data_IF_088468128505
#
_entry.id   IF_088468128505
#
_cell.length_a   1.000
_cell.length_b   1.000
_cell.length_c   1.000
_cell.angle_alpha   90.00
_cell.angle_beta   90.00
_cell.angle_gamma   90.00
#
_symmetry.space_group_name_H-M   'P 1'
#
loop_
_entity.id
_entity.type
_entity.pdbx_description
1 polymer ?
#
# COMPACT_ATOMS: atom_id res chain seq x y z
N UNK A 1 51.05 -5.60 82.79
CA UNK A 1 50.40 -4.56 82.00
C UNK A 1 50.77 -4.54 80.81
N UNK A 2 51.17 -5.64 79.73
CA UNK A 2 51.54 -5.52 78.65
C UNK A 2 50.68 -6.69 77.84
N UNK A 3 49.84 -7.50 78.27
CA UNK A 3 49.10 -8.76 77.63
C UNK A 3 47.58 -8.25 77.06
N UNK A 4 46.85 -7.18 77.49
CA UNK A 4 45.88 -6.88 77.14
C UNK A 4 45.42 -5.73 76.17
N UNK A 5 46.52 -5.04 75.47
CA UNK A 5 46.59 -4.52 74.00
C UNK A 5 47.03 -4.79 72.63
N UNK A 6 47.45 -6.29 72.77
CA UNK A 6 47.63 -7.19 71.26
C UNK A 6 46.83 -7.69 70.78
N UNK A 7 45.49 -8.45 71.87
CA UNK A 7 44.34 -8.89 71.68
C UNK A 7 43.82 -7.87 71.01
N UNK A 8 43.55 -6.62 71.54
CA UNK A 8 42.45 -5.47 71.32
C UNK A 8 42.84 -4.83 69.79
N UNK A 9 44.17 -4.92 69.44
CA UNK A 9 44.33 -3.89 68.44
C UNK A 9 44.22 -5.62 67.14
N UNK A 10 43.90 -7.04 67.43
CA UNK A 10 43.86 -7.81 66.22
C UNK A 10 42.27 -7.61 66.01
N UNK A 11 41.67 -7.87 66.71
CA UNK A 11 40.51 -7.78 66.99
C UNK A 11 40.17 -6.44 65.90
N UNK A 12 40.46 -5.32 66.25
CA UNK A 12 39.29 -4.29 65.63
C UNK A 12 40.09 -4.60 64.08
N UNK A 13 41.58 -4.59 64.11
CA UNK A 13 42.02 -4.98 62.63
C UNK A 13 41.19 -5.91 61.57
N UNK A 14 40.29 -7.12 62.55
CA UNK A 14 39.70 -8.51 61.72
C UNK A 14 37.89 -7.57 61.67
N UNK A 15 37.97 -7.13 62.44
CA UNK A 15 36.44 -5.89 62.01
C UNK A 15 36.23 -4.84 61.29
N UNK A 16 37.54 -4.23 61.20
CA UNK A 16 37.91 -3.07 60.35
C UNK A 16 38.13 -3.86 58.64
N UNK A 17 38.44 -5.11 58.65
CA UNK A 17 38.44 -6.15 57.28
C UNK A 17 37.14 -6.35 56.88
N UNK A 18 36.54 -7.23 57.49
CA UNK A 18 35.20 -7.54 57.68
C UNK A 18 34.08 -6.58 57.52
N UNK A 19 34.17 -5.33 57.87
CA UNK A 19 33.50 -4.13 57.50
C UNK A 19 33.72 -3.62 55.79
N UNK A 20 35.48 -3.79 55.59
CA UNK A 20 36.32 -3.29 54.18
C UNK A 20 35.18 -4.02 53.11
N UNK A 21 35.34 -5.65 53.84
CA UNK A 21 34.39 -6.52 52.39
C UNK A 21 32.81 -6.45 52.86
N UNK A 22 32.33 -6.26 53.26
CA UNK A 22 30.99 -6.24 53.86
C UNK A 22 30.65 -5.15 52.42
N UNK A 23 31.59 -3.55 52.46
CA UNK A 23 31.44 -2.18 51.64
C UNK A 23 31.47 -2.40 50.23
N UNK A 24 32.57 -3.46 49.85
CA UNK A 24 32.47 -3.73 48.62
C UNK A 24 31.81 -4.72 48.58
N UNK A 25 31.40 -5.39 48.82
CA UNK A 25 30.06 -6.42 48.45
C UNK A 25 28.79 -5.56 48.25
N UNK A 26 28.75 -4.52 48.96
CA UNK A 26 27.32 -3.49 48.83
C UNK A 26 27.36 -3.27 47.67
N UNK A 27 28.87 -2.57 46.93
CA UNK A 27 29.64 -1.25 46.66
C UNK A 27 29.43 -2.47 44.90
N UNK A 28 29.59 -3.93 44.96
CA UNK A 28 29.64 -4.51 44.14
C UNK A 28 27.88 -4.70 43.37
N UNK A 29 26.86 -5.38 44.31
CA UNK A 29 25.62 -5.33 44.65
C UNK A 29 25.02 -3.79 44.09
N UNK A 30 25.66 -2.56 43.86
CA UNK A 30 24.77 -1.89 43.52
C UNK A 30 25.25 -1.85 42.43
N UNK A 31 26.36 -1.56 41.73
CA UNK A 31 27.45 -1.76 40.62
C UNK A 31 26.25 -2.45 39.50
N UNK A 32 26.07 -4.02 39.82
CA UNK A 32 25.45 -4.76 39.66
C UNK A 32 23.72 -4.14 38.81
N UNK A 33 23.22 -3.51 40.18
CA UNK A 33 22.13 -3.36 39.76
C UNK A 33 21.94 -2.32 38.97
N UNK A 34 22.87 -1.33 39.04
CA UNK A 34 23.21 -0.28 38.48
C UNK A 34 23.04 -0.67 36.82
N UNK A 35 24.12 -1.96 36.65
CA UNK A 35 23.94 -2.61 35.26
C UNK A 35 22.72 -3.45 34.58
N UNK A 36 22.09 -3.65 35.65
CA UNK A 36 20.76 -4.37 35.36
C UNK A 36 20.17 -3.15 34.82
N UNK A 37 19.80 -2.01 35.29
CA UNK A 37 18.91 -1.04 35.32
C UNK A 37 19.34 -0.75 33.72
N UNK A 38 20.86 -0.03 33.74
CA UNK A 38 20.80 0.84 32.41
C UNK A 38 20.52 -1.00 30.98
N UNK A 39 20.97 -1.95 31.45
CA UNK A 39 20.89 -2.69 30.56
C UNK A 39 18.88 -3.38 29.94
N UNK A 40 18.05 -2.89 31.02
CA UNK A 40 16.75 -2.73 31.00
C UNK A 40 16.94 -1.42 29.86
N UNK A 41 16.85 -0.35 30.34
CA UNK A 41 16.54 1.30 29.81
C UNK A 41 17.12 0.86 28.25
N UNK A 42 18.28 0.49 27.86
CA UNK A 42 19.17 0.16 26.36
C UNK A 42 18.49 -1.21 25.70
N UNK A 43 18.19 -1.78 26.52
CA UNK A 43 17.24 -3.22 25.65
C UNK A 43 15.84 -2.52 25.07
N UNK A 44 15.12 -1.84 26.09
CA UNK A 44 13.59 -1.17 26.08
C UNK A 44 13.73 -0.13 24.34
N UNK A 45 14.97 1.09 24.79
CA UNK A 45 14.99 1.55 23.48
C UNK A 45 15.46 1.02 22.10
N UNK A 46 16.30 0.11 22.62
CA UNK A 46 16.37 -1.07 20.99
C UNK A 46 15.25 -1.76 20.90
N UNK A 47 14.74 -2.25 21.78
CA UNK A 47 13.25 -3.18 21.12
C UNK A 47 12.23 -2.10 20.89
N UNK A 48 12.05 -0.99 21.36
CA UNK A 48 11.16 -0.25 21.06
C UNK A 48 11.48 0.59 19.45
N UNK A 49 12.58 0.72 19.38
CA UNK A 49 13.01 1.21 17.86
C UNK A 49 13.32 0.30 16.70
N UNK A 50 12.68 -0.92 16.74
CA UNK A 50 13.14 -2.49 16.01
C UNK A 50 11.94 -3.99 16.66
N UNK A 51 11.06 -3.30 16.59
CA UNK A 51 10.22 -4.47 17.86
C UNK A 51 10.95 -5.55 17.08
N UNK A 52 10.51 -5.75 15.89
CA UNK A 52 9.87 -7.54 15.11
C UNK A 52 11.28 -8.50 15.47
N UNK A 53 12.73 -7.59 15.01
CA UNK A 53 13.70 -7.80 15.39
C UNK A 53 13.84 -8.50 16.28
N UNK A 54 13.66 -7.93 17.16
CA UNK A 54 14.39 -7.88 18.73
C UNK A 54 13.65 -8.85 19.06
N UNK A 55 12.60 -8.92 19.28
CA UNK A 55 11.29 -9.77 19.82
C UNK A 55 11.45 -11.38 19.24
N UNK A 56 11.53 -11.54 17.66
CA UNK A 56 12.26 -12.88 17.12
C UNK A 56 13.59 -13.47 17.88
N UNK A 57 14.13 -12.73 18.02
CA UNK A 57 15.32 -13.37 18.94
C UNK A 57 15.35 -13.37 20.14
N UNK A 58 14.85 -12.47 21.10
CA UNK A 58 14.72 -12.06 22.54
C UNK A 58 13.42 -13.00 22.89
N UNK A 59 12.30 -13.65 22.26
CA UNK A 59 11.13 -14.48 22.63
C UNK A 59 11.55 -15.68 23.48
N UNK A 60 12.77 -16.51 23.19
CA UNK A 60 13.44 -17.48 23.95
C UNK A 60 13.98 -16.89 25.57
N UNK A 61 14.42 -16.43 25.44
CA UNK A 61 14.82 -15.84 26.84
C UNK A 61 13.51 -16.03 27.78
N UNK A 62 11.80 -15.42 27.49
CA UNK A 62 10.92 -15.90 28.05
C UNK A 62 10.83 -17.29 28.67
N UNK A 63 11.08 -18.27 27.85
CA UNK A 63 11.18 -19.91 27.96
C UNK A 63 12.60 -20.39 28.60
N UNK A 64 13.27 -19.47 29.33
CA UNK A 64 14.82 -20.05 29.44
C UNK A 64 14.71 -20.64 31.07
N UNK A 65 15.76 -21.38 31.05
CA UNK A 65 15.74 -22.51 32.71
C UNK A 65 15.80 -21.94 33.50
N UNK A 66 16.48 -21.13 33.62
CA UNK A 66 16.35 -19.96 34.55
C UNK A 66 15.76 -19.54 35.47
N UNK A 67 15.12 -19.08 36.06
CA UNK A 67 14.10 -18.41 36.64
C UNK A 67 14.42 -17.01 36.77
N UNK A 68 15.41 -16.05 36.99
CA UNK A 68 16.11 -14.95 37.16
C UNK A 68 16.08 -14.54 35.67
N UNK A 69 16.49 -15.43 34.32
CA UNK A 69 16.57 -14.91 33.17
C UNK A 69 15.09 -14.23 32.73
N UNK A 70 13.84 -15.51 33.15
CA UNK A 70 12.60 -15.49 32.90
C UNK A 70 11.92 -14.16 33.67
N UNK A 71 12.35 -14.23 34.95
CA UNK A 71 12.25 -12.62 35.74
C UNK A 71 12.15 -11.28 35.00
N UNK A 72 13.97 -10.99 34.83
CA UNK A 72 14.35 -10.05 33.71
C UNK A 72 13.75 -9.76 32.42
N UNK A 73 13.90 -11.04 31.79
CA UNK A 73 12.96 -10.72 30.70
C UNK A 73 11.62 -10.14 30.42
N UNK A 74 10.94 -10.60 31.40
CA UNK A 74 9.07 -9.97 32.30
C UNK A 74 9.45 -8.56 32.50
N UNK A 75 10.13 -8.60 33.13
CA UNK A 75 10.43 -6.68 33.81
C UNK A 75 10.62 -6.11 32.44
N UNK A 76 11.81 -6.54 31.68
CA UNK A 76 12.25 -5.60 30.05
C UNK A 76 11.01 -5.52 29.64
N UNK A 77 9.98 -6.51 29.23
CA UNK A 77 8.53 -6.52 28.38
C UNK A 77 7.72 -5.58 28.90
N UNK A 78 7.52 -5.81 30.19
CA UNK A 78 6.54 -5.04 30.93
C UNK A 78 6.92 -3.32 30.59
N UNK A 79 7.88 -3.08 31.05
CA UNK A 79 8.45 -1.38 30.96
C UNK A 79 8.59 -1.34 29.75
N UNK A 80 8.94 -2.01 28.85
CA UNK A 80 8.57 -1.54 27.05
C UNK A 80 7.15 -1.71 26.93
N UNK A 81 6.35 -2.46 27.66
CA UNK A 81 4.07 -2.13 27.59
C UNK A 81 4.22 -0.97 28.08
N UNK A 82 4.62 -0.70 29.44
CA UNK A 82 4.27 0.28 30.47
C UNK A 82 4.87 2.04 29.58
N UNK A 83 5.97 2.24 28.81
CA UNK A 83 6.26 3.06 27.98
C UNK A 83 5.89 3.29 26.99
N UNK A 84 4.67 2.87 26.86
CA UNK A 84 3.56 2.91 25.55
C UNK A 84 4.00 2.62 24.09
N UNK A 85 5.21 1.54 24.35
CA UNK A 85 5.10 1.09 23.03
C UNK A 85 4.20 0.12 22.38
N UNK A 86 3.56 1.06 21.25
CA UNK A 86 2.65 0.29 20.43
C UNK A 86 3.45 -1.06 20.18
N UNK A 87 3.26 -2.22 20.98
CA UNK A 87 3.53 -3.67 19.57
C UNK A 87 2.40 -3.77 18.29
N UNK A 88 1.20 -2.70 18.60
CA UNK A 88 0.53 -2.84 17.76
C UNK A 88 1.10 -2.44 16.15
N UNK A 89 2.00 -2.34 15.99
CA UNK A 89 2.82 -2.72 14.33
C UNK A 89 3.26 -4.12 14.15
N UNK A 90 2.71 -4.91 15.30
CA UNK A 90 2.94 -6.76 15.05
C UNK A 90 1.42 -7.10 14.57
N UNK A 91 0.55 -6.59 15.03
CA UNK A 91 -0.96 -7.12 15.11
C UNK A 91 -1.47 -6.46 13.31
N UNK A 92 -1.79 -7.27 12.56
CA UNK A 92 -2.31 -7.59 11.46
C UNK A 92 -3.58 -5.87 11.53
N UNK A 93 -4.81 -5.68 12.48
CA UNK A 93 -5.39 -5.07 12.97
C UNK A 93 -4.85 -3.44 12.39
N UNK A 94 -3.82 -3.16 13.28
CA UNK A 94 -3.30 -1.85 13.28
C UNK A 94 -2.17 -1.59 12.19
N UNK A 95 -2.05 -2.31 11.09
CA UNK A 95 -1.73 -2.17 10.22
C UNK A 95 -2.62 -1.87 8.84
N UNK A 96 -3.73 -2.09 8.83
CA UNK A 96 -5.08 -1.94 8.80
C UNK A 96 -5.23 -0.59 9.33
N UNK A 97 -5.59 -0.37 10.30
CA UNK A 97 -5.28 1.46 10.70
C UNK A 97 -4.81 2.65 10.20
N UNK A 98 -3.45 2.12 10.09
CA UNK A 98 -2.37 3.10 9.24
C UNK A 98 -2.49 3.26 7.88
N UNK A 99 -2.76 2.12 7.12
CA UNK A 99 -3.55 2.35 5.62
C UNK A 99 -4.94 2.89 5.27
N UNK A 100 -6.00 3.06 6.95
CA UNK A 100 -7.37 3.85 6.71
C UNK A 100 -6.36 4.92 6.83
N UNK A 101 -5.51 5.67 7.61
CA UNK A 101 -5.52 7.14 7.65
C UNK A 101 -5.00 7.58 6.19
N UNK A 102 -3.81 6.80 5.24
CA UNK A 102 -3.60 6.96 4.81
C UNK A 102 -4.52 7.15 3.27
N UNK A 103 -5.27 6.04 3.58
CA UNK A 103 -6.30 6.88 2.08
C UNK A 103 -7.25 7.90 2.41
N UNK A 104 -7.81 8.66 4.10
CA UNK A 104 -8.44 9.22 4.17
C UNK A 104 -7.43 10.42 3.97
N UNK A 105 -6.16 10.90 4.33
CA UNK A 105 -5.15 11.74 3.58
C UNK A 105 -5.22 11.87 2.36
N UNK A 106 -5.05 10.89 1.24
CA UNK A 106 -5.52 11.02 -0.23
C UNK A 106 -6.86 11.18 -0.64
N UNK A 107 -7.66 10.68 -0.28
CA UNK A 107 -8.85 11.12 -0.68
C UNK A 107 -9.72 12.41 0.34
N UNK A 108 -8.70 13.27 0.58
CA UNK A 108 -8.91 14.20 1.45
C UNK A 108 -9.53 15.58 0.25
N UNK A 109 -10.67 16.43 0.55
CA UNK A 109 -11.74 16.88 -0.03
C UNK A 109 -11.23 18.13 0.57
N UNK A 110 -10.69 19.18 0.35
CA UNK A 110 -10.29 20.65 0.21
C UNK A 110 -11.55 21.42 0.27
N UNK A 111 -11.96 22.62 0.92
CA UNK A 111 -12.85 23.59 0.72
C UNK A 111 -13.63 23.81 -0.37
N UNK A 112 -12.27 23.33 -1.61
CA UNK A 112 -13.28 24.02 -3.12
C UNK A 112 -13.72 22.44 -3.54
N UNK A 113 -13.51 21.51 -3.18
CA UNK A 113 -14.23 19.97 -3.70
C UNK A 113 -12.40 19.65 -4.56
N UNK A 114 -10.93 20.37 -4.06
CA UNK A 114 -9.94 19.85 -4.53
C UNK A 114 -9.53 18.95 -3.93
N UNK A 115 -8.63 17.65 -4.65
CA UNK A 115 -7.87 16.63 -4.41
C UNK A 115 -6.71 16.97 -4.31
N UNK A 116 -5.82 17.42 -3.06
CA UNK A 116 -4.76 18.54 -3.55
C UNK A 116 -3.87 17.32 -3.06
N UNK A 117 -4.08 16.16 -2.58
CA UNK A 117 -2.81 14.82 -2.31
C UNK A 117 -2.92 14.19 -3.54
N UNK A 118 -4.03 13.84 -4.11
CA UNK A 118 -4.23 13.20 -4.95
C UNK A 118 -3.41 14.04 -6.56
N UNK A 119 -3.85 14.98 -6.59
CA UNK A 119 -3.42 16.29 -7.29
C UNK A 119 -1.51 15.96 -7.42
N UNK A 120 -1.27 16.71 -6.52
CA UNK A 120 -0.25 16.60 -5.84
C UNK A 120 0.59 15.29 -6.64
N UNK A 121 0.27 13.69 -6.08
CA UNK A 121 0.93 12.46 -6.73
C UNK A 121 0.71 12.38 -8.27
N UNK A 122 -0.43 12.72 -8.35
CA UNK A 122 -0.45 12.52 -10.19
C UNK A 122 0.77 13.79 -10.85
N UNK A 123 1.14 14.50 -10.60
CA UNK A 123 2.32 15.44 -10.92
C UNK A 123 3.74 14.97 -10.89
N UNK A 124 4.15 14.16 -9.52
CA UNK A 124 5.07 13.47 -9.27
C UNK A 124 5.94 12.26 -9.68
N UNK A 125 4.30 11.21 -10.15
CA UNK A 125 4.47 10.05 -10.74
C UNK A 125 5.73 9.88 -11.49
N UNK A 126 6.38 9.09 -11.29
CA UNK A 126 7.01 8.92 -13.00
C UNK A 126 6.52 8.05 -13.41
N UNK A 127 6.52 7.72 -15.23
CA UNK A 127 5.24 7.49 -16.52
C UNK A 127 5.51 5.66 -15.89
N UNK A 128 6.25 5.18 -15.74
CA UNK A 128 6.42 3.53 -15.10
C UNK A 128 5.41 3.24 -14.44
N UNK A 129 5.16 3.88 -13.35
CA UNK A 129 4.16 3.70 -11.95
C UNK A 129 2.85 4.38 -12.45
N UNK A 130 2.71 4.93 -13.20
CA UNK A 130 1.40 6.05 -13.89
C UNK A 130 -0.07 4.77 -14.02
N UNK A 131 -0.13 3.62 -14.49
CA UNK A 131 -0.99 2.61 -14.46
C UNK A 131 -1.54 2.26 -13.51
N UNK A 132 -0.26 1.73 -12.68
CA UNK A 132 -0.64 1.55 -11.15
C UNK A 132 -1.10 2.78 -9.95
N UNK A 133 -0.64 3.27 -10.74
CA UNK A 133 -1.26 4.94 -9.59
C UNK A 133 -2.75 5.35 -10.08
N UNK A 134 -3.20 4.80 -11.65
CA UNK A 134 -4.61 5.06 -11.86
C UNK A 134 -5.29 4.04 -11.48
N UNK A 135 -5.01 2.35 -11.29
CA UNK A 135 -5.67 1.47 -10.73
C UNK A 135 -5.73 1.74 -9.02
N UNK A 136 -5.13 2.30 -8.55
CA UNK A 136 -4.90 2.22 -6.75
C UNK A 136 -6.10 3.38 -7.03
N UNK A 137 -5.84 4.97 -7.50
CA UNK A 137 -6.65 5.78 -7.26
C UNK A 137 -8.32 5.40 -7.54
N UNK A 138 -8.12 4.83 -9.13
CA UNK A 138 -9.97 4.12 -9.46
C UNK A 138 -10.34 3.19 -7.87
N UNK A 139 -9.55 2.22 -7.93
CA UNK A 139 -10.11 1.88 -6.74
C UNK A 139 -10.45 2.47 -5.30
N UNK A 140 -9.27 2.93 -5.07
CA UNK A 140 -9.48 3.85 -3.58
C UNK A 140 -10.70 4.93 -3.34
N UNK A 141 -10.94 5.19 -4.58
CA UNK A 141 -12.04 6.99 -4.63
C UNK A 141 -13.39 5.44 -5.26
N UNK A 142 -13.29 4.90 -5.60
CA UNK A 142 -14.86 4.04 -5.85
C UNK A 142 -14.88 3.73 -4.42
N UNK A 143 -14.07 2.80 -3.76
CA UNK A 143 -14.60 2.38 -2.64
C UNK A 143 -14.91 3.67 -1.41
N UNK A 144 -14.30 4.75 -1.76
CA UNK A 144 -14.84 6.10 -0.74
C UNK A 144 -16.40 6.46 -1.33
N UNK A 145 -16.70 6.09 -2.46
CA UNK A 145 -17.80 6.89 -3.08
C UNK A 145 -17.53 8.00 -3.88
N UNK A 146 -16.21 8.20 -4.01
CA UNK A 146 -15.37 9.98 -4.51
C UNK A 146 -15.07 9.54 -6.03
N UNK A 147 -15.53 8.49 -6.57
CA UNK A 147 -14.96 8.43 -7.75
C UNK A 147 -15.00 9.37 -9.11
N UNK A 148 -16.36 9.98 -9.17
CA UNK A 148 -16.80 10.96 -9.60
C UNK A 148 -16.22 12.55 -9.33
N UNK A 149 -15.56 12.45 -8.01
CA UNK A 149 -14.94 14.00 -7.52
C UNK A 149 -13.12 13.70 -8.64
N UNK A 150 -12.91 12.41 -8.11
CA UNK A 150 -11.76 12.27 -9.08
C UNK A 150 -11.45 12.80 -10.65
N UNK A 151 -12.70 12.12 -11.17
CA UNK A 151 -12.51 12.11 -12.27
C UNK A 151 -13.03 14.08 -12.81
N UNK A 152 -13.42 14.29 -11.87
CA UNK A 152 -13.91 15.76 -12.47
C UNK A 152 -12.53 16.53 -12.00
N UNK A 153 -11.87 16.54 -11.12
CA UNK A 153 -10.38 17.00 -10.82
C UNK A 153 -9.12 16.68 -12.08
N UNK A 154 -9.13 15.49 -12.31
CA UNK A 154 -8.30 15.35 -12.87
C UNK A 154 -8.54 15.48 -14.76
N UNK A 155 -9.70 15.78 -14.91
CA UNK A 155 -10.20 16.15 -16.35
C UNK A 155 -10.30 17.54 -16.37
N UNK A 156 -10.95 17.98 -15.13
CA UNK A 156 -10.69 19.60 -14.82
C UNK A 156 -8.86 19.96 -15.71
N UNK A 157 -8.32 19.47 -14.85
CA UNK A 157 -6.70 19.33 -14.78
C UNK A 157 -6.11 19.49 -16.41
N UNK A 158 -6.85 18.24 -16.62
CA UNK A 158 -6.23 18.18 -18.07
C UNK A 158 -6.86 18.99 -19.11
N UNK A 159 -8.23 19.23 -19.14
CA UNK A 159 -8.61 20.44 -19.68
C UNK A 159 -8.29 22.08 -19.38
N UNK A 160 -7.74 22.10 -18.14
CA UNK A 160 -6.90 23.40 -17.81
C UNK A 160 -5.31 23.71 -18.89
N UNK A 161 -4.99 22.28 -18.67
CA UNK A 161 -3.31 22.45 -19.45
C UNK A 161 -3.28 22.25 -20.70
N UNK A 162 -4.52 21.70 -21.65
CA UNK A 162 -4.40 21.34 -22.94
C UNK A 162 -4.44 23.05 -24.18
N UNK A 163 -3.98 22.70 -24.84
CA UNK A 163 -3.70 23.98 -25.73
C UNK A 163 -4.69 23.64 -26.93
N UNK A 164 -5.38 22.84 -26.87
CA UNK A 164 -6.49 22.95 -27.86
C UNK A 164 -7.38 21.39 -27.81
N UNK A 165 -8.73 21.32 -28.31
CA UNK A 165 -9.84 20.56 -27.71
C UNK A 165 -8.95 19.20 -28.54
N UNK A 166 -8.44 19.33 -29.76
CA UNK A 166 -8.23 18.27 -30.55
C UNK A 166 -7.16 17.20 -29.88
N UNK A 167 -6.39 17.53 -28.47
CA UNK A 167 -5.31 16.56 -27.82
C UNK A 167 -5.79 16.27 -26.91
N UNK A 168 -7.00 16.78 -26.08
CA UNK A 168 -7.61 16.63 -24.45
C UNK A 168 -8.12 14.68 -24.29
N UNK A 169 -7.46 14.02 -23.50
CA UNK A 169 -7.82 12.83 -23.13
C UNK A 169 -6.55 11.29 -24.40
N UNK A 170 -6.18 12.59 -24.96
CA UNK A 170 -5.37 11.21 -26.18
C UNK A 170 -3.74 11.39 -25.87
N UNK A 171 -3.73 11.95 -24.83
CA UNK A 171 -1.62 11.75 -24.42
C UNK A 171 -1.92 10.10 -23.18
N UNK A 172 -0.57 10.54 -22.67
CA UNK A 172 -0.41 9.63 -22.02
C UNK A 172 -0.47 9.79 -20.34
N UNK A 173 -0.93 10.67 -19.95
CA UNK A 173 -0.74 11.00 -18.93
C UNK A 173 -1.81 10.18 -17.97
N UNK A 174 -2.01 10.64 -16.63
CA UNK A 174 -2.91 10.31 -15.57
C UNK A 174 -4.31 10.17 -15.95
N UNK A 175 -4.62 11.24 -16.29
CA UNK A 175 -6.43 11.33 -16.88
C UNK A 175 -6.53 10.17 -17.41
N UNK A 176 -6.04 10.52 -18.74
CA UNK A 176 -6.21 9.48 -20.03
C UNK A 176 -5.97 7.60 -19.19
N UNK A 177 -4.78 7.72 -18.47
CA UNK A 177 -4.77 6.22 -17.78
C UNK A 177 -5.91 6.12 -16.74
N UNK A 178 -6.77 6.71 -16.01
CA UNK A 178 -7.59 6.71 -15.52
C UNK A 178 -8.73 6.52 -15.78
N UNK A 179 -9.33 7.04 -17.13
CA UNK A 179 -10.40 6.61 -18.20
C UNK A 179 -10.27 5.85 -18.78
N UNK A 180 -9.17 4.96 -19.11
CA UNK A 180 -8.79 3.73 -19.62
C UNK A 180 -9.30 2.95 -18.74
N UNK A 181 -8.59 2.64 -17.10
CA UNK A 181 -9.00 1.90 -16.76
C UNK A 181 -10.28 2.11 -15.96
N UNK A 182 -11.30 2.78 -15.83
CA UNK A 182 -12.39 2.97 -16.08
C UNK A 182 -13.63 1.86 -16.65
N UNK A 183 -12.96 2.53 -18.19
CA UNK A 183 -13.77 1.59 -19.33
C UNK A 183 -13.30 0.41 -19.25
N UNK A 184 -12.09 -0.59 -18.76
CA UNK A 184 -11.44 -1.60 -18.63
C UNK A 184 -12.36 -2.24 -17.30
N UNK A 185 -12.83 -1.07 -16.14
CA UNK A 185 -13.14 -2.13 -15.19
C UNK A 185 -14.87 -2.38 -15.14
N UNK A 186 -15.38 -1.41 -16.15
CA UNK A 186 -16.93 -1.29 -15.44
C UNK A 186 -17.42 -1.83 -17.20
N UNK A 187 -16.71 -1.86 -18.26
CA UNK A 187 -17.16 -1.35 -19.73
C UNK A 187 -16.95 -3.18 -20.19
N UNK A 188 -15.89 -4.15 -19.37
CA UNK A 188 -15.68 -5.44 -20.05
C UNK A 188 -16.52 -6.37 -20.43
N UNK A 189 -17.53 -6.39 -19.33
CA UNK A 189 -18.96 -7.47 -19.63
C UNK A 189 -19.57 -6.18 -20.46
N UNK A 190 -20.08 -5.29 -20.66
CA UNK A 190 -20.76 -4.75 -21.69
C UNK A 190 -20.21 -4.89 -22.91
N UNK A 191 -18.71 -4.56 -23.11
CA UNK A 191 -18.15 -4.69 -24.29
C UNK A 191 -18.28 -6.07 -24.96
N UNK A 192 -18.24 -7.45 -24.22
CA UNK A 192 -18.31 -8.50 -24.39
C UNK A 192 -19.43 -9.05 -24.68
N UNK A 193 -20.63 -8.66 -23.99
CA UNK A 193 -22.10 -9.20 -24.62
C UNK A 193 -22.64 -8.39 -26.14
N UNK A 194 -21.41 -7.02 -26.29
CA UNK A 194 -22.14 -6.90 -27.76
C UNK A 194 -21.62 -7.12 -28.87
N UNK A 195 -19.89 -7.29 -28.32
CA UNK A 195 -18.89 -7.75 -29.52
C UNK A 195 -18.79 -9.17 -29.59
N UNK A 196 -19.16 -10.11 -28.54
CA UNK A 196 -19.27 -11.95 -28.96
C UNK A 196 -20.22 -12.52 -30.15
N UNK A 197 -21.51 -12.09 -29.97
CA UNK A 197 -22.65 -12.49 -30.79
C UNK A 197 -21.98 -12.40 -32.29
N UNK A 198 -21.22 -10.88 -32.37
CA UNK A 198 -21.16 -10.44 -33.88
C UNK A 198 -19.65 -11.44 -34.32
N UNK A 199 -18.54 -11.54 -33.43
CA UNK A 199 -17.27 -12.30 -33.85
C UNK A 199 -17.43 -13.91 -33.64
N UNK A 200 -18.33 -14.20 -32.95
CA UNK A 200 -19.02 -15.66 -33.58
C UNK A 200 -19.20 -15.87 -34.47
N UNK A 201 -20.35 -15.08 -34.82
CA UNK A 201 -20.28 -14.91 -36.42
C UNK A 201 -19.60 -14.67 -37.16
N UNK A 202 -18.73 -13.96 -37.30
CA UNK A 202 -17.46 -13.73 -38.26
C UNK A 202 -16.58 -15.19 -38.01
N UNK A 203 -16.19 -15.71 -36.72
CA UNK A 203 -15.34 -16.54 -36.76
C UNK A 203 -15.88 -18.06 -37.12
N UNK A 204 -17.34 -18.28 -37.04
CA UNK A 204 -17.69 -19.73 -36.83
C UNK A 204 -18.81 -19.78 -38.43
N UNK A 205 -19.47 -18.73 -38.69
CA UNK A 205 -20.01 -19.10 -39.63
C UNK A 205 -19.97 -18.10 -41.48
N UNK A 206 -18.78 -17.47 -41.35
CA UNK A 206 -18.30 -16.64 -42.22
C UNK A 206 -16.73 -16.93 -43.14
N UNK A 207 -16.55 -17.61 -44.41
CA UNK A 207 -15.50 -17.88 -44.89
C UNK A 207 -15.49 -16.60 -46.27
N UNK A 208 -15.59 -15.56 -45.70
CA UNK A 208 -15.82 -13.99 -46.44
C UNK A 208 -14.63 -13.12 -46.06
N UNK A 209 -14.03 -12.78 -47.11
CA UNK A 209 -12.91 -11.69 -47.30
C UNK A 209 -13.23 -10.57 -47.33
N UNK A 210 -12.87 -9.79 -46.31
CA UNK A 210 -12.82 -8.83 -46.25
C UNK A 210 -11.79 -7.09 -46.75
N UNK A 211 -10.96 -7.94 -47.38
CA UNK A 211 -9.68 -7.26 -48.10
C UNK A 211 -10.09 -6.33 -48.80
N UNK A 212 -9.70 -5.06 -48.83
CA UNK A 212 -9.87 -3.91 -49.69
C UNK A 212 -8.88 -3.48 -50.51
N UNK A 213 -7.42 -3.71 -50.07
CA UNK A 213 -6.44 -3.22 -50.72
C UNK A 213 -6.12 -3.73 -51.87
N UNK A 214 -6.07 -3.37 -53.07
CA UNK A 214 -6.28 -4.23 -54.66
C UNK A 214 -4.81 -5.27 -54.44
N UNK A 215 -3.71 -4.42 -53.60
CA UNK A 215 -2.16 -5.10 -53.82
C UNK A 215 -2.53 -6.31 -53.23
N UNK A 216 -3.22 -6.41 -52.30
CA UNK A 216 -3.07 -7.44 -50.68
C UNK A 216 -4.24 -8.39 -51.54
N UNK A 217 -5.49 -8.33 -52.21
CA UNK A 217 -6.94 -9.25 -52.78
C UNK A 217 -5.91 -10.32 -53.96
N UNK A 218 -6.37 -11.33 -53.17
CA UNK A 218 -6.13 -13.03 -54.21
C UNK A 218 -6.53 -12.87 -55.74
N UNK A 219 -5.95 -13.77 -56.20
CA UNK A 219 -6.93 -13.92 -57.60
C UNK A 219 -7.76 -14.41 -57.66
N UNK A 220 -8.39 -14.83 -56.76
CA UNK A 220 -9.23 -15.42 -56.89
C UNK A 220 -10.90 -14.89 -56.07
N UNK A 221 -10.22 -14.04 -55.33
CA UNK A 221 -11.71 -12.62 -54.35
C UNK A 221 -11.67 -11.52 -55.70
N UNK A 222 -12.96 -11.20 -55.31
CA UNK A 222 -13.54 -9.95 -56.02
C UNK A 222 -13.38 -9.00 -55.18
N UNK A 223 -12.76 -7.62 -55.21
CA UNK A 223 -12.82 -6.69 -54.51
C UNK A 223 -14.20 -5.83 -54.57
N UNK A 224 -15.19 -6.19 -55.06
CA UNK A 224 -16.49 -5.37 -55.07
C UNK A 224 -17.27 -6.09 -54.01
N UNK A 225 -17.01 -7.49 -54.35
CA UNK A 225 -17.38 -8.46 -53.12
C UNK A 225 -17.28 -8.00 -51.59
N UNK A 226 -15.71 -8.14 -51.63
CA UNK A 226 -15.02 -7.44 -49.73
C UNK A 226 -15.54 -6.28 -49.53
N UNK A 227 -15.37 -5.72 -50.24
CA UNK A 227 -16.03 -4.06 -50.43
C UNK A 227 -17.69 -4.55 -49.49
N UNK A 228 -18.23 -4.70 -49.83
CA UNK A 228 -19.75 -5.01 -49.45
C UNK A 228 -19.87 -5.90 -48.33
N UNK A 229 -19.21 -6.59 -48.41
CA UNK A 229 -19.00 -7.69 -47.23
C UNK A 229 -18.48 -6.90 -45.75
N UNK A 230 -17.34 -5.98 -45.89
CA UNK A 230 -17.11 -4.70 -44.67
C UNK A 230 -17.97 -4.35 -44.87
N UNK A 231 -18.64 -3.12 -45.63
CA UNK A 231 -19.54 -2.65 -45.16
C UNK A 231 -20.78 -3.06 -44.20
N UNK A 232 -21.19 -4.22 -44.60
CA UNK A 232 -22.13 -5.16 -44.37
C UNK A 232 -21.83 -5.30 -42.64
N UNK A 233 -20.31 -5.57 -42.53
CA UNK A 233 -19.72 -6.08 -41.00
C UNK A 233 -20.15 -4.67 -40.35
N UNK A 234 -19.05 -3.60 -41.12
CA UNK A 234 -19.39 -2.06 -40.65
C UNK A 234 -20.68 -1.88 -39.85
N UNK A 235 -21.88 -1.68 -40.66
CA UNK A 235 -23.17 -1.16 -40.58
C UNK A 235 -23.71 -2.53 -39.23
N UNK A 236 -23.36 -3.97 -38.87
CA UNK A 236 -23.76 -4.31 -38.15
C UNK A 236 -23.02 -4.03 -36.81
N UNK A 237 -22.09 -4.21 -36.68
CA UNK A 237 -21.35 -3.48 -35.65
C UNK A 237 -21.41 -1.75 -35.22
N UNK A 238 -21.54 -0.87 -36.11
CA UNK A 238 -22.32 -0.03 -35.77
C UNK A 238 -24.04 0.33 -35.12
N UNK A 239 -24.30 -0.66 -35.74
CA UNK A 239 -26.23 -0.78 -35.61
C UNK A 239 -25.94 -1.32 -33.82
N UNK A 240 -25.29 -2.44 -33.25
CA UNK A 240 -25.15 -2.95 -32.40
C UNK A 240 -24.79 -1.40 -31.21
N UNK A 241 -23.89 -1.11 -31.59
CA UNK A 241 -23.01 -0.05 -31.03
C UNK A 241 -24.30 1.18 -30.44
N UNK A 242 -24.92 1.77 -31.33
CA UNK A 242 -26.23 2.39 -31.36
C UNK A 242 -27.20 2.11 -30.26
N UNK A 243 -27.49 0.46 -30.62
CA UNK A 243 -28.87 -0.06 -29.88
C UNK A 243 -28.62 -0.23 -28.91
N UNK A 244 -27.43 -0.06 -28.10
CA UNK A 244 -26.77 -0.48 -26.58
C UNK A 244 -26.83 0.45 -26.22
N UNK A 245 -27.46 1.53 -26.17
CA UNK A 245 -27.41 2.83 -25.42
C UNK A 245 -28.28 2.15 -23.89
N UNK A 246 -29.39 1.51 -24.19
CA UNK A 246 -30.10 0.93 -22.91
C UNK A 246 -28.97 0.72 -21.82
N UNK A 247 -27.89 -0.12 -22.46
CA UNK A 247 -27.52 -1.63 -21.85
C UNK A 247 -25.92 -0.85 -21.27
N UNK A 248 -25.45 0.61 -21.59
CA UNK A 248 -24.48 1.19 -21.21
C UNK A 248 -24.26 1.04 -19.74
N UNK A 249 -23.41 0.95 -19.28
CA UNK A 249 -22.80 0.75 -17.49
C UNK A 249 -23.39 1.95 -16.60
N UNK A 250 -24.23 2.58 -15.47
CA UNK A 250 -23.97 3.69 -15.35
C UNK A 250 -23.10 4.40 -14.62
N UNK A 251 -21.75 3.51 -14.48
CA UNK A 251 -20.14 4.31 -13.87
C UNK A 251 -19.94 5.19 -14.98
N UNK A 252 -20.07 3.90 -16.15
CA UNK A 252 -19.64 5.05 -17.54
C UNK A 252 -20.55 5.94 -17.73
N UNK A 253 -21.61 6.43 -17.44
CA UNK A 253 -22.63 7.45 -18.02
C UNK A 253 -22.36 8.32 -17.47
N UNK A 254 -21.53 7.89 -16.14
CA UNK A 254 -21.26 9.62 -14.83
C UNK A 254 -19.76 9.69 -15.44
N UNK A 255 -18.82 9.37 -15.92
CA UNK A 255 -17.98 9.28 -16.66
C UNK A 255 -17.81 10.17 -18.19
N UNK A 256 -18.72 9.99 -18.76
CA UNK A 256 -19.24 10.45 -19.68
C UNK A 256 -20.12 12.05 -19.87
N UNK A 257 -20.73 11.49 -18.75
CA UNK A 257 -21.80 12.75 -18.47
C UNK A 257 -20.92 14.08 -18.50
#
# INVERSE_FOLDING_TARGET
>A
QTNNERTTSTNQTQQQQQQQQTQLINQLQQKQQSLRNSTIVAMSNLLAANIESGLMRSIALGYHRDPQTRAAFMEVLTQILQQGTEFDTLAETVLADRFERLVELVTMIGDKGELPIAMALANVVSPQYMDELARVFVTIFDAKHLLHQLLLNMFAKEVELADCYQIILRGNGLPTKIMLFCFKLYGSHYLYNLFAPILAKMFIADLRSYEVDPTRIEQHEQLDENRKNLRLLTQDVYQAIVDSSSQFPLQLRILCS
#
